data_IF_783855716100
#
_entry.id   IF_783855716100
#
_cell.length_a   1.000
_cell.length_b   1.000
_cell.length_c   1.000
_cell.angle_alpha   90.00
_cell.angle_beta   90.00
_cell.angle_gamma   90.00
#
_symmetry.space_group_name_H-M   'P 1'
#
loop_
_entity.id
_entity.type
_entity.pdbx_description
1 polymer ?
#
# COMPACT_ATOMS: atom_id res chain seq x y z
N UNK A 1 -23.77 -6.00 -4.77
CA UNK A 1 -23.27 -4.97 -5.54
C UNK A 1 -23.05 -5.63 -6.85
N UNK A 2 -23.74 -5.21 -7.94
CA UNK A 2 -23.36 -5.98 -9.45
C UNK A 2 -22.07 -6.14 -9.37
N UNK A 3 -21.34 -7.53 -9.92
CA UNK A 3 -19.84 -7.10 -10.72
C UNK A 3 -20.80 -6.58 -12.45
N UNK A 4 -19.70 -5.66 -12.53
CA UNK A 4 -19.55 -5.14 -13.70
C UNK A 4 -19.39 -5.83 -15.21
N UNK A 5 -20.34 -6.33 -15.71
CA UNK A 5 -20.54 -6.56 -16.98
C UNK A 5 -19.15 -6.23 -17.56
N UNK A 6 -18.39 -7.46 -18.02
CA UNK A 6 -17.32 -6.80 -18.81
C UNK A 6 -17.20 -6.67 -20.35
N UNK A 7 -17.60 -5.18 -20.71
CA UNK A 7 -17.60 -5.16 -21.92
C UNK A 7 -18.75 -3.69 -22.00
N UNK A 8 -19.28 -3.30 -20.95
CA UNK A 8 -20.21 -2.25 -20.92
C UNK A 8 -19.54 -0.87 -20.69
N UNK A 9 -19.99 0.21 -21.29
CA UNK A 9 -19.28 1.35 -21.10
C UNK A 9 -20.36 1.26 -19.24
N UNK A 10 -19.53 1.99 -18.34
CA UNK A 10 -19.94 2.20 -17.30
C UNK A 10 -20.17 3.78 -17.17
N UNK A 11 -21.12 4.41 -16.14
CA UNK A 11 -21.72 5.43 -16.34
C UNK A 11 -20.66 7.06 -16.45
N UNK A 12 -19.60 6.46 -15.32
CA UNK A 12 -18.56 6.93 -15.40
C UNK A 12 -17.23 7.41 -16.76
N UNK A 13 -17.43 6.26 -17.51
CA UNK A 13 -17.28 6.00 -18.52
C UNK A 13 -17.65 6.84 -19.97
N UNK A 14 -18.69 7.08 -19.84
CA UNK A 14 -19.64 7.43 -20.93
C UNK A 14 -19.63 9.10 -20.04
N UNK A 15 -19.57 9.66 -19.07
CA UNK A 15 -19.50 10.87 -18.55
C UNK A 15 -18.25 11.19 -18.60
N UNK A 16 -17.06 10.71 -18.62
CA UNK A 16 -15.97 11.30 -19.07
C UNK A 16 -15.84 11.45 -20.90
N UNK A 17 -16.30 10.79 -21.43
CA UNK A 17 -16.28 10.48 -22.98
C UNK A 17 -17.38 11.80 -23.17
N UNK A 18 -17.90 11.59 -22.75
CA UNK A 18 -18.97 13.21 -23.15
C UNK A 18 -18.19 14.56 -23.10
N UNK A 19 -17.55 14.27 -21.55
CA UNK A 19 -16.79 15.70 -21.30
C UNK A 19 -15.40 16.05 -22.20
N UNK A 20 -14.70 14.77 -22.31
CA UNK A 20 -13.54 14.80 -23.20
C UNK A 20 -13.71 15.52 -24.76
N UNK A 21 -15.32 14.96 -25.28
CA UNK A 21 -15.75 15.20 -26.85
C UNK A 21 -16.67 16.80 -26.53
N UNK A 22 -16.57 17.61 -25.74
CA UNK A 22 -17.55 18.26 -26.01
C UNK A 22 -16.92 19.42 -25.76
N UNK A 23 -17.38 20.77 -26.72
CA UNK A 23 -16.69 22.01 -26.78
C UNK A 23 -16.69 22.54 -25.10
N UNK A 24 -15.75 23.45 -24.77
CA UNK A 24 -15.43 23.97 -23.35
C UNK A 24 -16.79 25.10 -22.91
N UNK A 25 -17.46 25.32 -23.77
CA UNK A 25 -18.26 26.38 -23.28
C UNK A 25 -19.55 25.39 -22.67
N UNK A 26 -19.80 24.12 -22.75
CA UNK A 26 -20.76 22.86 -22.49
C UNK A 26 -20.15 22.32 -20.72
N UNK A 27 -18.95 22.85 -20.26
CA UNK A 27 -18.28 21.79 -19.13
C UNK A 27 -18.81 22.38 -18.08
N UNK A 28 -19.28 23.89 -17.98
CA UNK A 28 -20.30 24.26 -16.87
C UNK A 28 -21.14 23.54 -16.28
N UNK A 29 -22.22 22.59 -17.34
CA UNK A 29 -23.07 21.72 -17.63
C UNK A 29 -22.89 20.63 -17.36
N UNK A 30 -22.46 19.88 -17.91
CA UNK A 30 -21.48 18.71 -17.97
C UNK A 30 -20.73 17.88 -16.79
N UNK A 31 -20.32 19.22 -16.51
CA UNK A 31 -19.11 18.75 -14.51
C UNK A 31 -18.91 20.09 -13.94
N UNK A 32 -20.09 20.72 -13.09
CA UNK A 32 -19.95 22.04 -12.70
C UNK A 32 -19.23 22.57 -11.70
N UNK A 33 -19.23 20.95 -10.82
CA UNK A 33 -18.25 20.81 -9.72
C UNK A 33 -16.61 21.00 -10.32
N UNK A 34 -16.64 20.41 -10.74
CA UNK A 34 -15.16 20.16 -11.82
C UNK A 34 -15.02 21.55 -12.14
N UNK A 35 -15.79 22.13 -13.09
CA UNK A 35 -15.28 23.30 -13.57
C UNK A 35 -14.87 24.76 -12.87
N UNK A 36 -15.79 24.74 -11.58
CA UNK A 36 -15.87 25.28 -10.72
C UNK A 36 -14.25 25.18 -10.09
N UNK A 37 -13.94 24.08 -10.08
CA UNK A 37 -13.00 23.91 -8.93
C UNK A 37 -11.73 24.15 -9.93
N UNK A 38 -11.68 23.35 -10.99
CA UNK A 38 -10.65 23.51 -11.73
C UNK A 38 -10.41 24.81 -12.61
N UNK A 39 -11.54 24.92 -13.46
CA UNK A 39 -11.27 26.41 -13.82
C UNK A 39 -11.29 26.11 -15.71
N UNK A 40 -11.81 26.81 -16.54
CA UNK A 40 -12.14 26.18 -18.34
C UNK A 40 -10.81 26.34 -18.41
N UNK A 41 -9.80 27.09 -18.10
CA UNK A 41 -8.72 27.20 -19.06
C UNK A 41 -7.60 25.76 -18.78
N UNK A 42 -7.44 25.68 -17.85
CA UNK A 42 -6.95 24.24 -16.98
C UNK A 42 -7.09 23.36 -17.26
N UNK A 43 -8.76 22.86 -17.75
CA UNK A 43 -9.16 21.69 -18.35
C UNK A 43 -8.97 22.00 -19.41
N UNK A 44 -9.12 22.69 -19.86
CA UNK A 44 -8.54 23.11 -21.90
C UNK A 44 -7.27 22.32 -21.97
N UNK A 45 -5.86 23.24 -20.82
CA UNK A 45 -4.56 22.48 -21.37
C UNK A 45 -4.61 20.77 -20.96
N UNK A 46 -5.61 20.70 -19.73
CA UNK A 46 -6.02 18.85 -19.66
C UNK A 46 -6.36 17.98 -21.11
N UNK A 47 -7.22 18.38 -20.80
CA UNK A 47 -8.02 17.83 -22.66
C UNK A 47 -7.25 17.90 -23.53
N UNK A 48 -6.09 19.10 -23.84
CA UNK A 48 -5.33 19.06 -25.20
C UNK A 48 -4.21 18.42 -24.99
N UNK A 49 -3.71 18.42 -23.64
CA UNK A 49 -2.82 17.77 -23.33
C UNK A 49 -2.92 15.91 -23.57
N UNK A 50 -3.94 15.54 -22.71
CA UNK A 50 -4.73 14.41 -22.78
C UNK A 50 -5.10 14.18 -24.35
N UNK A 51 -5.65 14.80 -25.41
CA UNK A 51 -5.59 14.66 -27.14
C UNK A 51 -3.72 14.37 -27.59
N UNK A 52 -2.94 15.22 -26.76
CA UNK A 52 -1.90 15.39 -27.39
C UNK A 52 -1.29 13.41 -27.42
N UNK A 53 -1.56 13.03 -26.09
CA UNK A 53 -0.98 11.60 -25.74
C UNK A 53 -1.51 10.25 -26.66
N UNK A 54 -3.10 10.88 -27.01
CA UNK A 54 -4.09 9.66 -27.75
C UNK A 54 -4.19 9.86 -28.87
N UNK A 55 -3.80 10.92 -29.65
CA UNK A 55 -4.37 11.10 -30.81
C UNK A 55 -5.75 11.66 -31.18
N UNK A 56 -6.30 11.25 -32.28
CA UNK A 56 -7.83 11.43 -32.70
C UNK A 56 -8.76 10.87 -31.36
N UNK A 57 -9.41 11.51 -30.85
CA UNK A 57 -10.43 10.95 -29.60
C UNK A 57 -10.99 9.71 -30.21
N UNK A 58 -10.86 8.39 -29.96
CA UNK A 58 -11.90 6.99 -29.81
C UNK A 58 -13.06 6.49 -28.85
N UNK A 59 -12.19 6.09 -27.22
CA UNK A 59 -13.35 5.96 -26.87
C UNK A 59 -13.27 5.38 -25.47
N UNK A 60 -13.92 5.86 -24.54
CA UNK A 60 -13.39 5.06 -23.10
C UNK A 60 -13.65 4.15 -22.26
N UNK A 61 -12.75 2.85 -22.01
CA UNK A 61 -13.79 2.13 -21.49
C UNK A 61 -13.47 1.56 -20.01
N UNK A 62 -14.21 0.92 -19.64
CA UNK A 62 -13.52 0.68 -18.38
C UNK A 62 -12.94 -1.39 -17.44
N UNK A 63 -11.72 -1.30 -16.94
CA UNK A 63 -11.57 -2.15 -17.00
C UNK A 63 -10.40 -2.29 -15.55
N UNK A 64 -9.58 -3.16 -15.74
CA UNK A 64 -8.84 -3.87 -14.20
C UNK A 64 -8.02 -2.64 -14.15
N UNK A 65 -7.64 -1.98 -14.57
CA UNK A 65 -7.00 -0.56 -14.46
C UNK A 65 -7.11 0.46 -14.74
N UNK A 66 -8.42 0.80 -14.20
CA UNK A 66 -9.52 2.04 -14.20
C UNK A 66 -10.15 2.28 -15.46
N UNK A 67 -10.49 3.31 -15.74
CA UNK A 67 -10.79 4.06 -17.36
C UNK A 67 -9.77 3.72 -17.86
N UNK A 68 -9.78 3.83 -19.13
CA UNK A 68 -8.87 4.17 -20.20
C UNK A 68 -9.27 5.11 -21.51
N UNK A 69 -8.76 5.80 -21.74
CA UNK A 69 -9.18 6.82 -22.70
C UNK A 69 -8.34 6.27 -23.87
N UNK A 70 -8.94 6.15 -24.83
CA UNK A 70 -8.13 5.31 -26.14
C UNK A 70 -8.24 6.34 -27.34
N UNK A 71 -7.31 6.65 -27.96
CA UNK A 71 -7.09 6.89 -29.09
C UNK A 71 -6.40 6.98 -30.76
N UNK A 72 -6.55 7.46 -31.62
CA UNK A 72 -5.90 6.77 -32.78
C UNK A 72 -4.43 6.62 -32.67
N UNK A 73 -3.64 6.87 -31.70
CA UNK A 73 -1.97 6.90 -31.47
C UNK A 73 -1.83 6.57 -30.14
N UNK A 74 -2.57 6.00 -28.98
CA UNK A 74 -2.63 6.10 -28.00
C UNK A 74 -3.73 5.98 -26.98
N UNK A 75 -2.91 5.44 -25.44
CA UNK A 75 -3.84 5.63 -24.44
C UNK A 75 -3.83 6.18 -23.35
N UNK A 76 -4.38 6.60 -22.07
CA UNK A 76 -4.05 7.00 -21.24
C UNK A 76 -5.34 6.57 -20.04
N UNK A 77 -4.58 6.20 -19.05
CA UNK A 77 -5.72 5.87 -17.50
C UNK A 77 -6.39 6.85 -17.21
N UNK A 78 -7.61 7.19 -16.77
CA UNK A 78 -8.67 7.46 -15.67
C UNK A 78 -9.47 7.40 -15.13
N UNK A 79 -9.90 8.30 -14.32
CA UNK A 79 -10.48 7.83 -13.45
C UNK A 79 -11.65 9.24 -13.62
N UNK A 80 -12.82 8.31 -12.72
CA UNK A 80 -13.86 9.58 -13.14
C UNK A 80 -15.18 9.16 -12.27
N UNK A 81 -16.09 10.29 -11.18
CA UNK A 81 -17.23 9.54 -10.52
C UNK A 81 -18.49 10.39 -11.61
N UNK A 82 -19.45 9.70 -11.85
CA UNK A 82 -20.67 10.52 -12.22
C UNK A 82 -21.76 10.39 -10.96
N UNK A 83 -22.84 11.43 -11.04
CA UNK A 83 -23.96 11.28 -10.79
C UNK A 83 -24.78 10.43 -11.38
N UNK A 84 -26.00 9.76 -11.06
CA UNK A 84 -27.12 9.17 -11.52
C UNK A 84 -27.19 10.05 -12.84
N UNK A 85 -27.67 10.94 -12.74
CA UNK A 85 -28.01 12.49 -13.56
C UNK A 85 -26.73 11.95 -15.20
N UNK A 86 -26.01 11.36 -14.85
CA UNK A 86 -24.61 11.44 -15.86
C UNK A 86 -23.41 12.84 -15.40
N UNK A 87 -23.71 13.62 -14.73
CA UNK A 87 -23.19 14.67 -14.02
C UNK A 87 -22.23 14.46 -13.93
N UNK A 88 -20.79 15.08 -14.56
CA UNK A 88 -19.34 14.32 -13.84
C UNK A 88 -18.72 15.02 -12.61
N UNK A 89 -18.75 14.10 -11.58
CA UNK A 89 -18.65 15.53 -10.26
C UNK A 89 -17.21 15.06 -9.78
N UNK A 90 -15.99 14.64 -10.42
CA UNK A 90 -14.85 14.13 -10.43
C UNK A 90 -13.98 13.38 -11.41
N UNK A 91 -13.15 13.80 -11.66
CA UNK A 91 -12.05 13.50 -12.62
C UNK A 91 -10.41 13.40 -12.44
N UNK A 92 -9.63 12.56 -12.83
CA UNK A 92 -8.29 12.45 -12.59
C UNK A 92 -7.74 11.91 -14.30
N UNK A 93 -7.09 12.20 -15.24
CA UNK A 93 -6.47 11.70 -16.40
C UNK A 93 -4.94 11.68 -16.30
N UNK A 94 -4.19 10.28 -16.54
CA UNK A 94 -3.22 10.32 -16.20
C UNK A 94 -2.28 10.73 -17.05
N UNK A 95 -1.10 12.02 -16.84
CA UNK A 95 -0.22 12.08 -17.48
C UNK A 95 0.86 11.96 -17.95
N UNK A 96 0.49 10.81 -18.32
CA UNK A 96 1.66 9.77 -19.21
C UNK A 96 0.90 8.65 -19.99
N UNK A 97 1.50 8.51 -20.93
CA UNK A 97 0.81 7.55 -21.93
C UNK A 97 0.64 5.88 -21.38
N UNK A 98 -0.26 5.16 -21.49
CA UNK A 98 -0.72 3.82 -20.69
C UNK A 98 0.10 2.64 -21.57
N UNK A 99 0.85 2.07 -21.69
CA UNK A 99 1.15 0.86 -21.71
C UNK A 99 0.47 -0.66 -20.96
N UNK A 100 -0.94 -1.58 -21.54
CA UNK A 100 -0.85 -2.36 -20.58
C UNK A 100 0.06 -3.30 -20.27
N UNK A 101 -0.01 -4.02 -19.09
CA UNK A 101 0.76 -4.93 -18.97
C UNK A 101 0.73 -6.12 -19.92
N UNK A 102 1.42 -7.04 -20.34
CA UNK A 102 1.64 -8.34 -21.48
C UNK A 102 1.46 -9.98 -20.72
N UNK A 103 1.72 -9.50 -19.14
CA UNK A 103 1.18 -10.39 -18.89
C UNK A 103 0.42 -10.22 -17.10
N UNK A 104 -0.35 -10.45 -16.86
CA UNK A 104 -0.88 -10.48 -15.79
C UNK A 104 -0.98 -11.74 -14.82
N UNK A 105 0.32 -11.69 -14.01
CA UNK A 105 -0.08 -12.35 -12.44
C UNK A 105 -0.21 -11.92 -11.58
N UNK A 106 -1.32 -12.48 -11.07
CA UNK A 106 -1.89 -12.15 -9.83
C UNK A 106 -0.59 -12.40 -8.75
N UNK A 107 -0.30 -11.05 -7.93
CA UNK A 107 1.17 -10.96 -7.25
C UNK A 107 1.27 -11.75 -6.25
N UNK A 108 -0.36 -12.15 -5.18
CA UNK A 108 0.20 -13.46 -4.69
C UNK A 108 0.91 -14.93 -5.19
N UNK A 109 0.47 -15.00 -6.35
CA UNK A 109 0.81 -16.62 -7.23
C UNK A 109 2.03 -16.13 -6.93
N UNK A 110 2.92 -15.18 -7.68
CA UNK A 110 4.49 -15.28 -7.96
C UNK A 110 5.03 -15.37 -6.73
N UNK A 111 4.72 -14.76 -5.58
CA UNK A 111 5.26 -14.44 -4.04
C UNK A 111 5.19 -16.06 -3.83
N UNK A 112 4.00 -16.58 -3.69
CA UNK A 112 3.47 -17.91 -3.15
C UNK A 112 4.42 -19.22 -3.71
N UNK A 113 4.68 -18.78 -5.27
CA UNK A 113 5.79 -19.81 -5.74
C UNK A 113 7.04 -20.16 -5.36
N UNK A 114 7.60 -18.48 -5.77
CA UNK A 114 8.97 -18.34 -5.08
C UNK A 114 9.32 -18.55 -3.76
N UNK A 115 8.15 -18.48 -2.81
CA UNK A 115 8.51 -18.85 -1.25
C UNK A 115 8.22 -20.18 -1.33
N UNK A 116 7.51 -21.20 -1.90
CA UNK A 116 7.52 -22.48 -1.81
C UNK A 116 8.79 -23.40 -2.38
N UNK A 117 9.15 -22.55 -3.35
CA UNK A 117 10.67 -23.26 -4.35
C UNK A 117 11.68 -22.47 -3.17
N UNK A 118 11.89 -21.77 -2.42
CA UNK A 118 12.72 -21.67 -1.79
C UNK A 118 13.05 -22.25 -0.57
N UNK A 119 11.68 -22.28 0.28
CA UNK A 119 11.13 -23.52 1.28
C UNK A 119 12.25 -24.47 1.29
N UNK A 120 11.13 -25.34 -0.26
CA UNK A 120 12.04 -26.56 -0.74
C UNK A 120 13.28 -26.51 -0.66
N UNK A 121 13.69 -25.77 -1.33
CA UNK A 121 15.44 -25.44 -1.45
C UNK A 121 15.89 -26.05 0.06
N UNK A 122 15.79 -24.94 0.89
CA UNK A 122 15.91 -24.91 2.10
C UNK A 122 15.94 -26.40 3.45
N UNK A 123 14.71 -27.22 2.67
CA UNK A 123 14.93 -28.62 3.45
C UNK A 123 15.56 -29.22 2.40
N UNK A 124 16.01 -29.72 0.95
CA UNK A 124 16.79 -30.28 0.72
C UNK A 124 18.02 -30.07 0.64
N UNK A 125 18.78 -28.90 0.91
CA UNK A 125 20.21 -28.35 1.28
C UNK A 125 20.40 -28.99 2.82
N UNK A 126 19.72 -28.85 3.90
CA UNK A 126 19.27 -29.68 5.25
C UNK A 126 19.42 -31.50 5.15
N UNK A 127 18.68 -31.68 4.29
CA UNK A 127 18.22 -33.48 4.15
C UNK A 127 19.40 -33.39 3.30
N UNK A 128 20.26 -33.32 2.20
CA UNK A 128 20.99 -33.25 1.14
C UNK A 128 22.69 -33.51 1.80
N UNK A 129 22.40 -32.94 3.23
CA UNK A 129 24.09 -32.21 3.46
C UNK A 129 24.67 -33.83 3.81
N UNK A 130 25.96 -34.03 3.38
CA UNK A 130 26.63 -35.51 3.43
C UNK A 130 27.60 -34.91 5.08
N UNK A 131 27.78 -34.15 5.32
CA UNK A 131 28.65 -33.91 6.80
C UNK A 131 28.18 -33.05 7.78
N UNK A 132 28.77 -32.51 8.68
CA UNK A 132 27.87 -31.96 9.98
C UNK A 132 28.38 -30.27 9.34
N UNK A 133 29.33 -29.86 8.65
CA UNK A 133 29.67 -28.92 7.86
C UNK A 133 28.83 -27.86 7.45
N UNK A 134 28.40 -29.09 6.22
CA UNK A 134 27.43 -28.93 5.34
C UNK A 134 25.89 -28.25 5.80
N UNK A 135 25.64 -29.36 6.55
CA UNK A 135 24.51 -29.14 7.26
C UNK A 135 24.43 -27.91 8.25
N UNK A 136 25.44 -27.55 9.05
CA UNK A 136 25.69 -25.62 10.09
C UNK A 136 25.47 -25.22 8.77
N UNK A 137 25.92 -24.98 7.89
CA UNK A 137 25.96 -24.03 6.81
C UNK A 137 24.81 -24.03 5.51
N UNK A 138 24.11 -25.04 5.93
CA UNK A 138 22.36 -24.73 5.45
C UNK A 138 22.15 -24.49 6.54
N UNK A 139 21.58 -24.91 7.84
CA UNK A 139 21.23 -23.81 9.27
C UNK A 139 21.13 -22.42 8.85
N UNK A 140 22.33 -22.14 8.41
CA UNK A 140 22.81 -20.63 8.39
C UNK A 140 22.26 -19.97 7.27
N UNK A 141 21.90 -20.83 6.12
CA UNK A 141 21.55 -20.20 5.06
C UNK A 141 19.85 -20.20 5.52
N UNK A 142 19.10 -21.40 5.75
CA UNK A 142 18.12 -21.15 6.33
C UNK A 142 17.79 -19.82 7.25
N UNK A 143 18.61 -19.64 8.23
CA UNK A 143 18.10 -18.64 9.32
C UNK A 143 17.67 -17.48 8.39
N UNK A 144 19.10 -16.82 7.11
CA UNK A 144 19.24 -15.97 7.15
C UNK A 144 17.93 -15.63 6.20
N UNK A 145 17.50 -16.47 5.39
CA UNK A 145 16.22 -16.39 4.78
C UNK A 145 15.36 -16.09 5.43
N UNK A 146 14.95 -16.81 6.98
CA UNK A 146 13.89 -16.23 8.00
C UNK A 146 13.65 -14.62 8.61
N UNK A 147 15.24 -14.53 8.65
CA UNK A 147 15.61 -13.20 9.31
C UNK A 147 15.32 -11.98 8.11
N UNK A 148 15.82 -11.81 6.68
CA UNK A 148 15.33 -11.45 5.31
C UNK A 148 13.56 -11.65 5.48
N UNK A 149 12.70 -12.59 5.39
CA UNK A 149 11.79 -12.83 5.01
C UNK A 149 10.53 -12.36 6.19
N UNK A 150 10.62 -12.51 7.48
CA UNK A 150 10.62 -12.10 8.45
C UNK A 150 10.55 -10.55 8.94
N UNK A 151 11.53 -10.07 8.67
CA UNK A 151 12.82 -8.71 8.63
C UNK A 151 12.07 -7.64 7.75
N UNK A 152 12.01 -8.10 6.73
CA UNK A 152 11.78 -7.14 5.53
C UNK A 152 10.54 -7.37 5.13
N UNK A 153 9.47 -8.63 5.58
CA UNK A 153 8.42 -9.33 4.92
C UNK A 153 7.24 -8.17 6.16
N UNK A 154 6.07 -8.30 5.94
CA UNK A 154 4.96 -8.28 6.96
C UNK A 154 4.48 -9.66 6.89
N UNK A 155 5.28 -10.54 7.90
CA UNK A 155 4.85 -12.07 8.01
C UNK A 155 2.83 -12.30 8.06
N UNK A 156 2.48 -11.24 8.02
CA UNK A 156 0.63 -11.32 8.15
C UNK A 156 0.57 -10.93 7.08
N UNK A 157 0.67 -10.82 5.95
CA UNK A 157 0.57 -10.34 4.40
C UNK A 157 0.02 -11.72 4.09
N UNK A 158 0.94 -12.85 4.39
CA UNK A 158 0.33 -14.28 3.81
C UNK A 158 -0.71 -14.88 4.15
N UNK A 159 -2.13 -15.27 3.33
CA UNK A 159 -2.68 -16.18 3.40
C UNK A 159 -2.24 -17.42 4.41
N UNK A 160 -2.96 -17.95 5.42
CA UNK A 160 -3.20 -18.20 6.50
C UNK A 160 -1.98 -19.80 5.91
N UNK A 161 -2.73 -20.29 4.84
CA UNK A 161 -1.48 -21.17 4.40
C UNK A 161 -0.12 -21.55 3.61
N UNK A 162 -0.11 -20.37 3.49
CA UNK A 162 1.10 -19.34 2.75
C UNK A 162 2.49 -20.06 3.87
N UNK A 163 1.83 -18.98 4.94
CA UNK A 163 2.76 -18.79 6.17
C UNK A 163 2.76 -20.32 7.00
N UNK A 164 1.92 -20.92 7.03
CA UNK A 164 2.13 -22.28 7.81
C UNK A 164 2.64 -23.09 6.74
N UNK A 165 2.84 -23.01 5.51
CA UNK A 165 3.42 -24.10 4.49
C UNK A 165 5.14 -23.59 5.16
N UNK A 166 5.73 -22.07 4.88
CA UNK A 166 6.82 -22.03 5.11
C UNK A 166 7.17 -22.34 7.00
N UNK A 167 6.59 -22.20 7.39
CA UNK A 167 6.79 -22.44 8.69
C UNK A 167 7.01 -24.05 8.84
N UNK A 168 5.87 -24.31 7.95
CA UNK A 168 6.20 -26.23 8.43
C UNK A 168 7.42 -26.51 6.95
N UNK A 169 7.80 -26.06 6.19
CA UNK A 169 9.15 -26.19 5.60
C UNK A 169 10.44 -25.72 6.92
N UNK A 170 10.50 -24.95 7.61
CA UNK A 170 11.33 -24.41 8.44
C UNK A 170 11.50 -25.92 9.74
N UNK A 171 10.09 -26.63 9.85
CA UNK A 171 10.18 -27.92 10.61
C UNK A 171 10.66 -28.84 10.04
N UNK A 172 10.51 -28.88 8.84
CA UNK A 172 11.08 -30.15 7.87
C UNK A 172 12.44 -29.94 7.65
N UNK A 173 12.84 -28.86 7.31
CA UNK A 173 14.40 -28.80 7.30
C UNK A 173 15.08 -29.26 8.35
N UNK A 174 14.45 -28.44 9.98
CA UNK A 174 15.44 -28.99 11.17
C UNK A 174 15.21 -30.16 11.65
N UNK A 175 14.16 -30.98 11.45
CA UNK A 175 13.91 -32.16 11.58
C UNK A 175 15.06 -33.24 11.33
N UNK A 176 15.81 -32.51 10.12
CA UNK A 176 16.82 -33.29 9.73
C UNK A 176 18.29 -33.31 10.21
N UNK A 177 18.14 -32.85 11.73
CA UNK A 177 18.87 -32.55 12.86
C UNK A 177 19.14 -33.80 13.55
N UNK A 178 18.30 -34.54 13.57
CA UNK A 178 18.33 -36.50 14.07
C UNK A 178 19.37 -36.89 13.22
N UNK A 179 19.71 -36.73 11.91
CA UNK A 179 20.92 -37.23 11.00
C UNK A 179 22.81 -36.97 12.09
N UNK A 180 22.55 -35.76 12.21
CA UNK A 180 23.56 -35.16 12.88
C UNK A 180 25.05 -36.25 13.73
N UNK A 181 24.53 -37.27 14.24
CA UNK A 181 25.43 -38.29 15.23
C UNK A 181 25.54 -39.00 14.29
N UNK A 182 25.08 -39.28 13.05
CA UNK A 182 26.02 -40.06 12.40
C UNK A 182 26.56 -39.30 11.17
N UNK A 183 26.41 -38.23 10.92
CA UNK A 183 27.34 -37.60 9.89
C UNK A 183 28.55 -37.25 10.37
N UNK A 184 29.61 -37.54 9.04
CA UNK A 184 31.32 -36.97 9.29
C UNK A 184 31.55 -35.62 9.52
N UNK A 185 32.63 -35.35 10.24
CA UNK A 185 33.23 -33.90 10.55
C UNK A 185 33.54 -33.53 9.02
N UNK A 186 33.26 -32.29 8.50
CA UNK A 186 33.91 -31.94 6.96
C UNK A 186 34.69 -31.14 6.84
N UNK A 187 35.34 -30.80 6.21
CA UNK A 187 36.49 -29.66 6.20
C UNK A 187 36.04 -28.90 5.16
N UNK A 188 35.29 -28.59 4.54
CA UNK A 188 34.86 -27.48 3.71
C UNK A 188 34.15 -26.42 4.49
N UNK A 189 35.21 -25.68 4.72
CA UNK A 189 34.40 -23.91 5.35
C UNK A 189 33.91 -23.07 4.12
N UNK A 190 33.82 -22.89 2.50
CA UNK A 190 33.42 -22.59 1.57
C UNK A 190 31.81 -22.26 2.00
N UNK A 191 31.09 -23.25 2.36
CA UNK A 191 29.67 -23.31 1.97
C UNK A 191 29.36 -22.37 3.93
N UNK A 192 29.93 -22.67 4.57
CA UNK A 192 29.94 -22.15 5.64
C UNK A 192 29.95 -20.96 5.66
N UNK A 193 30.97 -20.38 5.26
CA UNK A 193 31.19 -18.77 5.47
C UNK A 193 30.21 -18.22 4.13
N UNK A 194 29.74 -18.99 3.37
CA UNK A 194 28.73 -18.31 2.31
C UNK A 194 27.22 -18.21 3.10
N UNK A 195 26.98 -19.13 3.57
CA UNK A 195 25.61 -19.46 5.11
C UNK A 195 26.34 -17.75 6.28
N UNK A 196 26.79 -17.68 6.38
CA UNK A 196 27.23 -17.04 7.66
C UNK A 196 27.30 -15.77 6.68
N UNK A 197 27.83 -15.23 5.67
CA UNK A 197 27.77 -13.72 5.73
C UNK A 197 26.55 -13.62 4.91
N UNK A 198 25.59 -14.58 4.65
CA UNK A 198 24.02 -14.41 3.96
C UNK A 198 23.21 -13.97 5.32
N UNK A 199 23.64 -14.57 6.26
CA UNK A 199 22.86 -15.11 7.85
C UNK A 199 22.90 -13.24 7.87
N UNK A 200 24.83 -12.58 8.99
CA UNK A 200 24.93 -11.46 8.88
C UNK A 200 24.54 -10.26 8.19
N UNK A 201 24.87 -10.68 6.91
CA UNK A 201 23.93 -9.47 5.29
C UNK A 201 22.28 -9.42 5.72
N UNK A 202 21.94 -10.31 6.08
CA UNK A 202 20.12 -10.60 6.26
C UNK A 202 19.92 -9.49 7.62
N UNK A 203 20.71 -9.95 8.40
CA UNK A 203 20.84 -9.18 10.07
C UNK A 203 21.03 -8.02 9.89
N UNK A 204 22.26 -7.34 9.17
CA UNK A 204 22.76 -6.09 8.77
C UNK A 204 21.66 -5.10 8.39
N UNK A 205 21.10 -5.68 7.25
CA UNK A 205 20.02 -5.14 6.07
C UNK A 205 19.07 -5.08 6.94
N UNK A 206 18.14 -5.51 7.75
CA UNK A 206 17.32 -5.68 8.29
C UNK A 206 17.85 -4.61 9.53
N UNK A 207 18.52 -4.38 10.15
CA UNK A 207 18.81 -3.54 11.38
C UNK A 207 19.04 -2.35 10.99
N UNK A 208 19.97 -2.37 9.81
CA UNK A 208 19.74 -0.86 8.83
C UNK A 208 18.45 -0.17 8.88
N UNK A 209 17.74 -0.70 7.99
CA UNK A 209 16.39 -0.61 7.55
C UNK A 209 15.55 -0.13 9.03
N UNK A 210 15.14 -0.84 9.99
CA UNK A 210 14.91 -0.27 10.84
C UNK A 210 15.41 0.97 11.84
N UNK A 211 17.05 1.26 12.08
CA UNK A 211 17.54 1.67 12.75
C UNK A 211 17.70 3.44 11.73
N UNK A 212 17.12 3.20 10.41
CA UNK A 212 17.67 4.23 9.56
C UNK A 212 16.90 5.46 10.36
N UNK A 213 17.71 6.52 10.27
CA UNK A 213 17.39 7.60 10.59
C UNK A 213 17.72 8.61 9.02
N UNK A 214 17.11 9.89 8.69
CA UNK A 214 17.16 10.71 8.16
C UNK A 214 17.03 11.87 9.03
N UNK A 215 18.34 13.00 8.44
CA UNK A 215 17.88 14.28 8.98
C UNK A 215 16.52 15.02 8.30
N UNK A 216 15.60 14.00 8.93
CA UNK A 216 14.25 15.28 8.64
C UNK A 216 13.98 15.60 10.25
N UNK A 217 13.27 16.79 10.22
CA UNK A 217 12.95 17.20 11.46
C UNK A 217 11.82 16.18 11.50
N UNK A 218 11.48 15.95 13.29
CA UNK A 218 10.21 15.85 13.77
C UNK A 218 8.85 16.24 13.64
N UNK A 219 8.10 15.53 13.55
CA UNK A 219 6.57 16.23 13.80
C UNK A 219 6.70 16.69 15.21
N UNK A 220 5.63 17.79 15.05
CA UNK A 220 5.08 17.91 16.31
C UNK A 220 4.95 16.69 17.66
N UNK A 221 4.75 16.43 18.51
CA UNK A 221 4.49 15.16 18.90
C UNK A 221 2.89 15.11 18.99
N UNK A 222 2.13 13.88 18.13
CA UNK A 222 0.92 13.65 17.83
C UNK A 222 0.54 12.60 19.06
N UNK A 223 -1.26 12.72 18.97
CA UNK A 223 -2.11 11.53 19.58
C UNK A 223 -2.03 10.29 18.74
N UNK A 224 -1.68 9.37 19.27
CA UNK A 224 -2.08 7.71 18.14
C UNK A 224 -3.51 8.15 17.66
N UNK A 225 -3.91 7.70 16.11
CA UNK A 225 -5.29 8.09 16.07
C UNK A 225 -5.94 6.88 15.65
N UNK A 226 -5.23 5.58 16.66
CA UNK A 226 -5.92 4.17 16.69
C UNK A 226 -6.29 3.75 17.98
N UNK A 227 -7.12 3.28 18.40
CA UNK A 227 -7.72 2.47 19.52
C UNK A 227 -6.86 0.72 19.62
N UNK A 228 -5.66 0.82 20.55
CA UNK A 228 -5.81 -0.90 20.85
C UNK A 228 -4.26 -1.11 19.71
N UNK A 229 -4.28 -2.35 19.87
CA UNK A 229 -2.72 -2.90 18.89
C UNK A 229 -2.61 -3.19 17.75
N UNK A 230 -2.08 -2.15 17.03
CA UNK A 230 -1.63 -1.99 15.74
C UNK A 230 0.02 -2.26 14.81
N UNK A 231 -0.40 -2.77 14.13
CA UNK A 231 0.71 -3.37 13.36
C UNK A 231 1.54 -2.11 12.40
N UNK A 232 2.63 -1.75 12.61
CA UNK A 232 3.02 -1.28 11.25
C UNK A 232 3.49 -2.25 10.17
N UNK A 233 3.12 -1.93 8.87
CA UNK A 233 3.39 -2.80 7.57
C UNK A 233 4.11 -1.82 6.72
N UNK A 234 4.29 -0.66 6.60
CA UNK A 234 5.53 0.69 5.80
C UNK A 234 5.94 1.38 7.09
N UNK A 235 6.99 1.56 7.47
CA UNK A 235 7.55 2.67 7.85
C UNK A 235 9.11 1.58 8.51
N UNK A 236 10.11 2.83 8.86
CA UNK A 236 11.52 2.70 8.76
C UNK A 236 12.09 3.24 7.05
N UNK A 237 13.22 2.63 7.02
CA UNK A 237 14.33 2.97 5.97
C UNK A 237 13.82 2.70 4.76
N UNK A 238 14.16 2.60 3.49
CA UNK A 238 14.02 2.54 2.01
C UNK A 238 13.68 1.38 2.12
N UNK A 239 14.47 -0.18 2.43
CA UNK A 239 14.38 -1.68 2.54
C UNK A 239 13.47 -2.18 2.76
N UNK A 240 12.22 -1.51 3.67
CA UNK A 240 11.34 -2.03 4.77
C UNK A 240 9.85 -1.00 4.05
N UNK A 241 10.33 0.23 3.92
CA UNK A 241 9.26 1.28 3.00
C UNK A 241 9.26 1.76 2.24
N UNK A 242 8.04 0.84 1.23
CA UNK A 242 8.11 1.81 0.24
C UNK A 242 7.75 3.40 0.04
N UNK A 243 7.21 4.14 0.98
CA UNK A 243 7.16 5.26 0.21
C UNK A 243 8.24 6.24 0.60
N UNK A 244 9.26 5.76 1.14
CA UNK A 244 10.72 6.24 1.20
C UNK A 244 11.66 6.98 -0.26
N UNK A 245 10.56 6.88 -1.48
CA UNK A 245 11.30 7.00 -2.33
C UNK A 245 10.55 8.51 -2.85
N UNK A 246 9.41 8.96 -2.26
CA UNK A 246 8.41 9.68 -2.24
C UNK A 246 8.88 10.61 -1.51
N UNK A 247 9.47 12.07 -1.96
CA UNK A 247 9.78 13.12 -0.90
C UNK A 247 9.02 13.67 0.31
N UNK A 248 7.56 13.32 0.37
CA UNK A 248 6.75 13.89 1.18
C UNK A 248 5.86 12.69 1.93
N UNK A 249 6.36 11.48 1.24
CA UNK A 249 5.48 10.16 2.35
C UNK A 249 6.63 9.53 2.67
N UNK A 250 7.94 10.04 2.59
CA UNK A 250 8.91 9.17 2.64
C UNK A 250 8.79 8.93 4.27
N UNK A 251 8.72 9.69 5.19
CA UNK A 251 8.30 9.08 6.85
C UNK A 251 6.76 8.56 7.13
N UNK A 252 6.13 8.13 5.77
CA UNK A 252 4.63 7.68 6.11
C UNK A 252 4.55 6.04 6.67
N UNK A 253 3.50 6.02 7.37
CA UNK A 253 3.63 4.99 8.05
C UNK A 253 2.11 3.85 7.24
N UNK A 254 2.09 2.77 6.99
CA UNK A 254 1.05 2.09 7.05
C UNK A 254 1.05 1.39 7.99
N UNK A 255 -0.64 1.34 8.87
CA UNK A 255 -0.43 1.01 9.61
C UNK A 255 -2.21 -0.47 9.90
N UNK A 256 -2.15 -1.50 10.48
CA UNK A 256 -2.81 -1.95 10.06
C UNK A 256 -3.24 -2.78 11.52
N UNK A 257 -4.39 -3.28 11.75
CA UNK A 257 -5.21 -3.93 12.92
C UNK A 257 -4.79 -5.57 12.95
N UNK A 258 -4.17 -6.40 13.69
CA UNK A 258 -4.00 -7.66 13.92
C UNK A 258 -5.52 -8.49 14.59
N UNK A 259 -6.03 -9.59 14.00
CA UNK A 259 -7.30 -10.29 14.85
C UNK A 259 -6.47 -11.00 15.92
N UNK A 260 -7.70 -11.49 17.15
CA UNK A 260 -7.51 -12.19 18.20
C UNK A 260 -6.21 -13.13 18.40
N UNK A 261 -5.76 -14.20 16.87
CA UNK A 261 -4.74 -14.70 16.27
C UNK A 261 -3.55 -14.52 16.17
N UNK A 262 -3.56 -12.60 15.87
CA UNK A 262 -2.13 -12.05 15.09
C UNK A 262 -2.41 -12.21 13.56
N UNK A 263 -3.49 -12.80 12.82
CA UNK A 263 -4.02 -12.32 11.46
C UNK A 263 -4.49 -11.38 11.36
N UNK A 264 -4.10 -10.77 10.07
CA UNK A 264 -4.56 -9.24 9.25
C UNK A 264 -6.13 -9.15 9.23
N UNK A 265 -6.44 -11.07 8.22
CA UNK A 265 -7.42 -11.11 7.59
C UNK A 265 -7.87 -12.65 8.05
N UNK A 266 -9.30 -12.53 8.14
CA UNK A 266 -9.46 -13.71 7.60
C UNK A 266 -10.11 -14.21 6.32
N UNK A 267 -10.26 -15.58 6.07
CA UNK A 267 -10.79 -16.30 4.86
C UNK A 267 -11.59 -15.20 4.01
N UNK A 268 -11.16 -14.68 2.59
CA UNK A 268 -11.77 -13.37 1.88
C UNK A 268 -10.72 -12.46 1.45
N UNK A 269 -11.80 -11.97 0.06
CA UNK A 269 -10.76 -11.01 -0.50
C UNK A 269 -11.99 -9.67 -0.41
N UNK A 270 -12.56 -9.53 0.22
CA UNK A 270 -13.92 -8.39 0.41
C UNK A 270 -13.12 -7.49 1.67
N UNK A 271 -13.24 -6.17 1.64
CA UNK A 271 -12.66 -5.26 2.80
C UNK A 271 -12.96 -5.57 4.05
N UNK A 272 -14.19 -6.13 4.42
CA UNK A 272 -15.00 -6.68 5.80
C UNK A 272 -14.33 -7.81 6.04
N UNK A 273 -13.09 -8.29 5.34
CA UNK A 273 -12.42 -9.65 6.01
C UNK A 273 -11.12 -8.92 7.08
N UNK A 274 -10.84 -7.86 6.49
CA UNK A 274 -9.71 -7.69 7.11
C UNK A 274 -9.64 -7.11 8.87
N UNK A 275 -9.34 -6.99 9.53
CA UNK A 275 -9.50 -6.40 11.14
C UNK A 275 -8.79 -5.62 11.12
N UNK A 276 -8.64 -4.62 10.19
CA UNK A 276 -8.47 -2.96 9.77
C UNK A 276 -9.32 -2.21 9.56
N UNK A 277 -10.32 -2.84 8.69
CA UNK A 277 -11.63 -2.45 7.70
C UNK A 277 -12.33 -1.76 8.99
N UNK A 278 -13.30 -0.66 8.43
CA UNK A 278 -14.31 0.01 9.78
C UNK A 278 -13.49 0.45 11.41
N UNK A 279 -12.25 0.08 11.48
CA UNK A 279 -11.88 0.63 12.79
C UNK A 279 -11.73 2.51 12.73
N UNK A 280 -12.59 2.85 14.11
CA UNK A 280 -12.48 4.03 13.90
C UNK A 280 -10.59 5.10 13.96
N UNK A 281 -11.04 5.96 13.27
CA UNK A 281 -9.90 6.66 13.09
C UNK A 281 -10.38 8.33 13.72
N UNK A 282 -9.08 8.48 14.45
CA UNK A 282 -9.37 9.68 15.07
C UNK A 282 -8.32 10.88 14.90
N UNK A 283 -8.77 12.12 15.06
CA UNK A 283 -7.80 13.03 14.88
C UNK A 283 -6.23 13.20 15.48
N UNK A 284 -5.21 13.06 15.05
CA UNK A 284 -4.27 12.89 16.22
C UNK A 284 -3.43 14.41 16.39
N UNK A 285 -4.04 14.79 16.22
CA UNK A 285 -4.06 16.36 16.57
C UNK A 285 -4.96 17.58 16.60
N UNK A 286 -5.03 18.79 17.06
CA UNK A 286 -5.75 19.35 16.50
C UNK A 286 -5.32 20.75 15.71
N UNK A 287 -6.28 21.11 14.64
CA UNK A 287 -5.76 21.51 13.62
C UNK A 287 -7.41 21.75 12.94
N UNK A 288 -7.05 22.27 11.68
CA UNK A 288 -8.02 22.86 10.56
C UNK A 288 -7.54 21.66 9.59
N UNK A 289 -8.92 21.44 9.14
CA UNK A 289 -9.04 20.24 7.85
C UNK A 289 -9.26 21.36 6.64
N UNK A 290 -7.73 20.50 6.01
CA UNK A 290 -7.46 21.88 4.71
C UNK A 290 -7.77 20.58 3.56
N UNK A 291 -8.33 19.66 3.31
CA UNK A 291 -8.43 19.00 2.38
C UNK A 291 -9.10 17.54 3.08
N UNK A 292 -10.18 17.09 1.96
CA UNK A 292 -11.14 16.19 2.45
C UNK A 292 -11.87 15.41 1.22
N UNK A 293 -11.21 13.82 1.37
CA UNK A 293 -12.51 13.28 -0.28
C UNK A 293 -13.53 12.53 0.95
N UNK A 294 -14.31 12.05 0.57
CA UNK A 294 -15.33 10.77 0.58
C UNK A 294 -15.90 10.50 -0.80
N UNK A 295 -16.59 9.29 -0.42
CA UNK A 295 -17.82 8.54 -1.43
C UNK A 295 -16.55 7.71 -2.63
N UNK A 296 -15.33 7.91 -2.53
CA UNK A 296 -14.22 7.34 -3.65
C UNK A 296 -14.63 5.60 -3.12
N UNK A 297 -14.81 4.81 -3.93
CA UNK A 297 -15.57 3.31 -3.32
C UNK A 297 -13.95 2.57 -3.04
N UNK A 298 -14.21 1.86 -1.88
CA UNK A 298 -13.14 0.95 -1.96
C UNK A 298 -12.80 -0.25 -2.76
N UNK A 299 -11.43 -0.04 -3.13
CA UNK A 299 -10.71 -1.35 -3.74
C UNK A 299 -10.87 -2.79 -2.90
N UNK A 300 -11.28 -3.84 -4.23
CA UNK A 300 -10.90 -4.62 -3.90
C UNK A 300 -9.16 -5.20 -3.27
N UNK A 301 -9.43 -5.54 -2.09
CA UNK A 301 -7.89 -6.41 -1.39
C UNK A 301 -7.02 -7.19 -2.82
N UNK A 302 -5.98 -6.37 -2.93
CA UNK A 302 -5.00 -7.35 -3.79
C UNK A 302 -5.41 -6.44 -5.36
N UNK A 303 -6.34 -5.61 -5.86
CA UNK A 303 -6.39 -4.89 -6.77
C UNK A 303 -5.96 -3.61 -6.59
N UNK A 304 -5.20 -2.84 -7.59
CA UNK A 304 -5.29 -1.35 -7.92
C UNK A 304 -5.72 -0.83 -9.17
N UNK A 305 -6.33 -0.58 -9.37
CA UNK A 305 -6.95 0.55 -10.52
C UNK A 305 -6.47 2.06 -9.84
N UNK A 306 -6.63 2.72 -11.23
CA UNK A 306 -5.74 3.93 -11.61
C UNK A 306 -7.35 4.71 -10.88
N UNK A 307 -6.86 5.18 -9.54
CA UNK A 307 -7.45 6.39 -8.66
C UNK A 307 -6.80 7.80 -8.12
N UNK A 308 -7.50 8.37 -7.89
CA UNK A 308 -6.79 9.72 -6.83
C UNK A 308 -6.04 8.42 -5.93
N UNK A 309 -4.75 9.11 -5.48
CA UNK A 309 -3.99 7.78 -4.67
C UNK A 309 -4.21 7.90 -3.00
N UNK A 310 -4.42 8.78 -2.75
CA UNK A 310 -4.85 9.08 -0.98
C UNK A 310 -6.69 8.54 -0.95
N UNK A 311 -7.16 8.63 -2.15
CA UNK A 311 -8.40 7.94 -1.95
C UNK A 311 -9.44 8.79 -0.84
N UNK A 312 -10.27 8.16 -0.21
CA UNK A 312 -10.97 8.92 1.30
C UNK A 312 -9.85 9.44 1.85
N UNK A 313 -9.92 10.90 2.30
CA UNK A 313 -8.94 11.29 2.83
C UNK A 313 -9.48 12.04 3.78
N UNK A 314 -8.54 12.88 5.17
CA UNK A 314 -8.78 14.09 5.88
C UNK A 314 -7.44 14.27 6.05
N UNK A 315 -6.83 15.59 5.75
CA UNK A 315 -5.24 16.92 5.52
C UNK A 315 -5.88 17.44 6.78
N UNK A 316 -5.16 17.81 7.87
CA UNK A 316 -4.79 18.48 9.08
C UNK A 316 -4.03 19.25 8.52
N UNK A 317 -4.01 20.87 8.75
CA UNK A 317 -3.17 21.95 8.95
C UNK A 317 -3.27 22.43 10.37
N UNK A 318 -1.84 22.03 10.99
CA UNK A 318 -1.57 21.84 12.29
C UNK A 318 -0.99 23.72 12.64
N UNK A 319 -0.55 24.46 11.53
CA UNK A 319 0.00 26.03 11.74
C UNK A 319 1.51 25.98 11.25
N UNK A 320 1.85 24.08 11.55
CA UNK A 320 3.09 24.20 10.86
C UNK A 320 3.65 22.88 10.08
N UNK A 321 2.83 22.20 10.45
CA UNK A 321 2.88 21.11 8.96
C UNK A 321 1.74 20.57 8.65
N UNK A 322 1.22 19.57 7.38
CA UNK A 322 0.25 18.97 6.73
C UNK A 322 0.33 17.70 7.73
N UNK A 323 -0.81 17.26 8.40
CA UNK A 323 -1.01 15.67 8.75
C UNK A 323 -1.76 15.17 7.75
N UNK A 324 -1.26 13.64 7.21
CA UNK A 324 -2.65 13.45 6.25
C UNK A 324 -2.63 12.24 6.35
N UNK A 325 -4.07 11.76 6.63
CA UNK A 325 -4.85 10.19 7.30
C UNK A 325 -5.34 9.44 5.36
N UNK A 326 -5.25 8.69 5.13
CA UNK A 326 -5.89 8.36 3.74
C UNK A 326 -6.49 6.93 4.29
N UNK A 327 -7.22 6.62 2.50
CA UNK A 327 -7.17 5.29 2.49
C UNK A 327 -8.94 4.84 3.50
N UNK A 328 -9.78 5.85 4.15
CA UNK A 328 -11.03 5.98 4.70
C UNK A 328 -11.94 5.35 3.98
N UNK A 329 -12.62 4.95 4.35
CA UNK A 329 -14.08 3.82 4.52
C UNK A 329 -14.93 4.85 3.25
N UNK A 330 -15.12 4.71 2.31
CA UNK A 330 -16.56 5.82 1.73
C UNK A 330 -17.73 6.12 2.38
N UNK A 331 -18.21 7.16 3.00
CA UNK A 331 -19.17 7.63 3.46
C UNK A 331 -18.68 7.68 4.85
N UNK A 332 -18.24 7.35 5.73
CA UNK A 332 -17.30 7.47 6.64
C UNK A 332 -16.67 8.52 7.33
N UNK A 333 -16.50 9.38 6.53
CA UNK A 333 -15.92 10.68 6.62
C UNK A 333 -16.68 12.02 7.83
N UNK A 334 -16.79 12.28 8.73
CA UNK A 334 -17.35 13.05 9.51
C UNK A 334 -16.86 14.92 9.65
N UNK A 335 -16.07 15.13 9.01
CA UNK A 335 -15.56 16.85 8.99
C UNK A 335 -15.56 16.96 7.66
N UNK A 336 -15.74 18.06 7.32
CA UNK A 336 -15.74 18.74 5.85
C UNK A 336 -14.23 19.88 5.74
N UNK A 337 -14.13 20.44 4.72
CA UNK A 337 -12.83 21.44 4.72
C UNK A 337 -13.21 22.38 5.17
N UNK A 338 -12.02 23.20 5.84
CA UNK A 338 -12.39 24.34 6.78
C UNK A 338 -13.05 23.75 8.49
N UNK A 339 -13.26 22.85 8.76
CA UNK A 339 -13.24 22.41 10.12
C UNK A 339 -12.40 22.36 11.11
N UNK A 340 -12.34 23.15 12.26
CA UNK A 340 -11.07 23.21 13.31
C UNK A 340 -11.66 21.69 13.94
N UNK A 341 -10.42 21.10 14.59
CA UNK A 341 -10.80 19.53 15.24
C UNK A 341 -9.99 19.35 15.97
N UNK A 342 -10.19 18.98 16.80
CA UNK A 342 -9.39 18.53 17.98
C UNK A 342 -8.88 17.23 18.40
N UNK A 343 -7.61 17.14 18.63
CA UNK A 343 -6.98 15.95 18.99
C UNK A 343 -8.36 14.58 19.40
N UNK A 344 -8.07 13.58 19.26
CA UNK A 344 -8.94 12.48 19.59
C UNK A 344 -10.58 12.61 18.93
N UNK A 345 -10.79 13.69 18.42
CA UNK A 345 -12.29 13.86 17.39
C UNK A 345 -12.18 12.57 16.38
N UNK A 346 -13.29 11.80 16.30
CA UNK A 346 -13.60 11.05 15.34
C UNK A 346 -13.31 11.80 13.82
N UNK A 347 -13.05 10.80 12.45
CA UNK A 347 -12.32 12.04 11.40
C UNK A 347 -13.45 10.89 10.49
N UNK A 348 -13.38 9.38 10.66
CA UNK A 348 -13.98 8.51 9.85
C UNK A 348 -13.31 6.73 10.70
N UNK A 349 -13.54 6.01 9.35
CA UNK A 349 -13.06 4.72 9.33
C UNK A 349 -11.99 4.35 8.70
N UNK A 350 -10.94 3.53 9.27
CA UNK A 350 -10.42 2.66 7.83
C UNK A 350 -11.38 1.80 6.65
N UNK A 351 -10.58 2.47 5.64
CA UNK A 351 -11.36 1.47 4.44
C UNK A 351 -9.89 0.87 3.48
N UNK A 352 -10.28 1.11 2.08
CA UNK A 352 -9.32 0.59 1.29
C UNK A 352 -9.52 1.22 -0.26
N UNK A 353 -9.92 2.16 0.00
CA UNK A 353 -10.00 3.60 -1.35
C UNK A 353 -8.30 3.69 -1.34
N UNK A 354 -8.64 4.92 -2.80
CA UNK A 354 -7.04 5.07 -2.83
C UNK A 354 -6.08 4.06 -3.58
N UNK A 355 -4.84 4.51 -3.68
CA UNK A 355 -3.93 3.19 -3.89
C UNK A 355 -3.58 2.47 -2.67
N UNK A 356 -4.40 1.55 -2.12
CA UNK A 356 -4.47 0.75 -1.43
C UNK A 356 -4.58 -0.84 -1.70
N UNK A 357 -3.60 -1.84 -0.99
CA UNK A 357 -3.52 -3.13 -1.58
C UNK A 357 -4.56 -3.94 -0.83
N UNK A 358 -4.39 -2.92 0.94
CA UNK A 358 -5.69 -4.06 1.89
C UNK A 358 -5.95 -2.52 2.59
N UNK A 359 -6.88 -3.22 3.39
CA UNK A 359 -7.32 -2.27 4.63
C UNK A 359 -6.56 -1.65 5.41
N UNK A 360 -5.85 -1.41 5.53
CA UNK A 360 -4.96 -0.06 6.56
C UNK A 360 -5.38 1.75 6.63
N UNK A 361 -4.73 2.31 7.80
CA UNK A 361 -4.57 3.93 7.57
C UNK A 361 -3.34 4.04 7.33
N UNK A 362 -3.12 4.87 6.20
CA UNK A 362 -1.98 5.63 5.83
C UNK A 362 -1.76 7.05 6.35
N UNK A 363 -0.81 7.08 7.09
CA UNK A 363 -0.33 8.41 7.73
C UNK A 363 1.19 8.69 8.09
N UNK A 364 0.84 10.04 7.04
CA UNK A 364 2.14 10.93 7.13
C UNK A 364 2.15 12.24 7.88
N UNK A 365 2.91 12.80 7.85
CA UNK A 365 3.12 14.43 8.09
C UNK A 365 4.20 15.32 7.34
N UNK A 366 4.03 16.32 6.57
CA UNK A 366 4.78 16.65 6.00
C UNK A 366 5.07 18.32 5.82
N UNK A 367 5.85 19.13 5.86
CA UNK A 367 6.35 20.55 6.02
C UNK A 367 7.26 20.68 4.79
N UNK A 368 6.47 21.60 3.35
CA UNK A 368 7.13 22.52 2.55
C UNK A 368 7.62 20.78 1.37
N UNK A 369 6.46 19.75 1.63
CA UNK A 369 6.74 19.10 0.48
C UNK A 369 8.09 18.17 1.20
N UNK A 370 8.64 18.00 1.86
CA UNK A 370 9.63 17.04 2.87
C UNK A 370 8.47 16.41 3.88
N UNK A 371 8.31 14.86 3.56
CA UNK A 371 7.88 14.45 4.69
C UNK A 371 8.75 14.29 6.29
N UNK A 372 7.98 13.99 7.44
CA UNK A 372 8.52 14.51 8.22
C UNK A 372 8.36 13.35 9.19
N UNK A 373 9.42 12.62 9.96
CA UNK A 373 9.65 11.44 11.00
C UNK A 373 8.39 12.30 12.12
N UNK A 374 7.33 11.13 12.49
CA UNK A 374 5.93 11.06 13.05
C UNK A 374 6.73 10.27 14.74
N UNK A 375 6.04 11.58 15.42
CA UNK A 375 6.34 11.34 16.82
C UNK A 375 4.83 11.03 17.63
N UNK A 376 5.14 10.19 18.21
CA UNK A 376 3.27 9.90 19.40
C UNK A 376 3.64 10.27 20.26
N UNK A 377 2.50 11.00 21.39
CA UNK A 377 2.34 11.25 22.61
C UNK A 377 2.47 9.71 23.47
N UNK A 378 3.30 9.29 24.35
CA UNK A 378 3.58 7.84 24.74
C UNK A 378 3.68 6.39 24.08
N UNK A 379 4.37 7.12 22.85
CA UNK A 379 4.95 6.04 21.77
C UNK A 379 6.26 5.88 21.95
N UNK A 380 7.02 5.43 23.02
CA UNK A 380 8.40 5.42 22.56
C UNK A 380 9.87 5.09 21.23
N UNK A 381 10.78 5.36 21.44
CA UNK A 381 10.99 4.77 19.73
C UNK A 381 10.86 4.46 18.29
N UNK A 382 11.12 3.89 17.28
CA UNK A 382 11.27 4.48 16.26
C UNK A 382 10.09 3.41 15.65
N UNK A 383 9.08 4.08 14.44
CA UNK A 383 7.95 3.49 13.71
C UNK A 383 8.68 2.81 12.99
N UNK A 384 8.96 0.86 12.60
CA UNK A 384 9.47 0.61 11.60
C UNK A 384 8.45 -0.58 11.51
N UNK A 385 8.64 -1.47 10.04
CA UNK A 385 7.90 -2.42 9.72
C UNK A 385 8.57 -3.53 10.50
N UNK A 386 7.49 -4.60 11.07
CA UNK A 386 7.71 -4.75 12.59
C UNK A 386 6.81 -4.97 13.57
N UNK A 387 7.03 -3.68 13.83
CA UNK A 387 6.74 -3.18 15.58
C UNK A 387 4.95 -3.01 15.23
N UNK A 388 4.85 -3.41 16.61
CA UNK A 388 3.32 -3.09 17.07
C UNK A 388 3.03 -1.66 17.82
N UNK A 389 3.04 -0.92 17.66
CA UNK A 389 2.32 0.18 18.73
C UNK A 389 1.05 -0.26 19.21
N UNK A 390 0.53 0.46 20.55
CA UNK A 390 -0.78 0.47 20.81
C UNK A 390 -0.97 2.09 21.02
N UNK A 391 -2.27 2.19 21.26
CA UNK A 391 -2.60 3.84 21.07
C UNK A 391 -4.18 3.64 22.47
#
# INVERSE_FOLDING_TARGET
MRDPMPGGRSAEADALARFLTADPEQWPRLAPRVTAAVGIPALERIVHATNARIGEFGTVTDGPDGLIVSGSAGRVRAWAQAAPDGELTALRIEGARYTPPRLRLPAHLTWTVCLALVAAWNVLILWSAGDRTAWTAGLATLAAFYVFLEGCGAPAMQPRALRRAVEAGAVAALASAWRLPGLPAGAGLSGLAVGLVLLAGAGWLVTAARLHRRPAPLSRPLRFPLEGAWYVVQGGGPAVNHHARVPEQRAALDLVALGRYGSRTRPGREPTAYAAYGRPVRSPCDGTVVSVADGIADQRPGEIRYQPPYGNHVFLDTGREIVKLAHLRPGSVTVSEGDTVRAGQLLGEVGNSGNSTEPHLHLHAERDGAGLDLAFEGVSGRLYRGRTVRG
#
